data_IF_438021971756
#
_entry.id   IF_438021971756
#
_cell.length_a   1.000
_cell.length_b   1.000
_cell.length_c   1.000
_cell.angle_alpha   90.00
_cell.angle_beta   90.00
_cell.angle_gamma   90.00
#
_symmetry.space_group_name_H-M   'P 1'
#
loop_
_entity.id
_entity.type
_entity.pdbx_description
1 polymer ?
#
# COMPACT_ATOMS: atom_id res chain seq x y z
N UNK A 1 63.73 -15.39 39.08
CA UNK A 1 63.47 -16.22 38.54
C UNK A 1 63.30 -17.52 38.77
N UNK A 2 62.43 -17.79 38.41
CA UNK A 2 61.79 -19.59 38.90
C UNK A 2 62.58 -20.78 37.87
N UNK A 3 63.10 -21.39 38.20
CA UNK A 3 63.94 -22.18 37.15
C UNK A 3 62.56 -22.94 36.48
N UNK A 4 63.09 -22.55 34.89
CA UNK A 4 62.05 -23.20 34.39
C UNK A 4 62.32 -25.10 34.14
N UNK A 5 61.70 -26.10 34.81
CA UNK A 5 61.44 -27.46 34.74
C UNK A 5 61.88 -27.72 33.54
N UNK A 6 62.84 -28.37 33.29
CA UNK A 6 62.93 -29.22 32.23
C UNK A 6 62.27 -30.67 32.35
N UNK A 7 61.15 -31.23 31.97
CA UNK A 7 60.44 -32.60 32.28
C UNK A 7 61.33 -33.80 31.13
N UNK A 8 61.95 -34.55 31.85
CA UNK A 8 62.88 -35.71 31.78
C UNK A 8 62.17 -36.77 30.71
N UNK A 9 60.67 -36.56 30.67
CA UNK A 9 59.96 -37.85 30.39
C UNK A 9 58.94 -37.16 28.77
N UNK A 10 59.36 -36.15 28.64
CA UNK A 10 58.75 -35.06 27.35
C UNK A 10 59.93 -35.79 26.14
N UNK A 11 58.97 -36.03 25.17
CA UNK A 11 59.41 -35.76 24.12
C UNK A 11 60.53 -34.61 23.84
N UNK A 12 61.52 -34.54 23.67
CA UNK A 12 62.87 -33.12 23.34
C UNK A 12 62.49 -32.25 22.75
N UNK A 13 61.75 -32.95 21.56
CA UNK A 13 61.62 -31.79 20.23
C UNK A 13 60.19 -31.10 20.51
N UNK A 14 59.69 -32.04 21.33
CA UNK A 14 58.06 -30.63 21.50
C UNK A 14 58.49 -30.36 22.63
N UNK A 15 58.95 -30.77 23.44
CA UNK A 15 59.35 -29.41 24.89
C UNK A 15 60.37 -27.90 24.21
N UNK A 16 61.42 -28.82 23.58
CA UNK A 16 61.92 -27.33 22.91
C UNK A 16 61.07 -26.20 21.74
N UNK A 17 59.91 -26.93 21.44
CA UNK A 17 58.79 -25.76 20.99
C UNK A 17 57.73 -25.08 21.73
N UNK A 18 57.82 -25.64 22.97
CA UNK A 18 57.18 -25.16 24.03
C UNK A 18 57.89 -23.87 24.88
N UNK A 19 59.09 -24.12 25.11
CA UNK A 19 60.09 -23.28 25.22
C UNK A 19 60.40 -22.37 24.23
N UNK A 20 60.51 -22.49 23.00
CA UNK A 20 60.60 -21.42 22.03
C UNK A 20 59.33 -20.29 22.07
N UNK A 21 58.13 -21.01 21.98
CA UNK A 21 56.92 -20.06 22.15
C UNK A 21 56.55 -19.14 23.56
N UNK A 22 57.67 -19.74 24.78
CA UNK A 22 57.67 -18.99 25.63
C UNK A 22 58.91 -17.64 25.30
N UNK A 23 59.60 -17.63 24.27
CA UNK A 23 60.55 -16.10 23.78
C UNK A 23 61.78 -17.14 24.35
N UNK A 24 62.30 -17.69 24.36
CA UNK A 24 63.64 -18.52 24.59
C UNK A 24 64.71 -18.46 23.14
N UNK A 25 65.55 -18.06 23.11
CA UNK A 25 66.29 -18.08 21.98
C UNK A 25 66.92 -19.15 21.89
N UNK A 26 66.79 -20.51 20.95
CA UNK A 26 67.00 -21.89 20.52
C UNK A 26 68.67 -22.29 21.11
N UNK A 27 69.94 -21.38 21.28
CA UNK A 27 71.09 -21.65 21.82
C UNK A 27 70.43 -22.11 23.37
N UNK A 28 69.63 -21.25 23.77
CA UNK A 28 69.45 -21.39 25.46
C UNK A 28 68.51 -23.09 25.64
N UNK A 29 67.74 -23.55 24.70
CA UNK A 29 66.85 -24.67 24.72
C UNK A 29 67.59 -25.33 24.46
N UNK A 30 68.79 -25.30 23.83
CA UNK A 30 69.56 -26.57 23.32
C UNK A 30 69.99 -26.99 24.85
N UNK A 31 71.15 -25.80 25.57
CA UNK A 31 71.29 -26.06 26.34
C UNK A 31 70.91 -26.81 27.51
N UNK A 32 69.17 -26.20 28.02
CA UNK A 32 68.34 -27.07 28.68
C UNK A 32 68.16 -28.46 28.42
N UNK A 33 68.04 -28.68 27.01
CA UNK A 33 67.46 -30.46 26.84
C UNK A 33 68.88 -30.75 26.64
N UNK A 34 69.80 -30.24 26.91
CA UNK A 34 71.15 -31.00 26.68
C UNK A 34 71.21 -31.80 25.03
N UNK A 35 70.79 -30.66 23.62
CA UNK A 35 70.72 -30.83 22.76
C UNK A 35 71.54 -29.99 22.05
N UNK A 36 72.34 -30.15 20.70
CA UNK A 36 73.14 -29.72 19.61
C UNK A 36 72.00 -28.76 19.16
N UNK A 37 72.80 -27.16 19.50
CA UNK A 37 71.93 -26.14 18.90
C UNK A 37 71.61 -26.38 17.28
N UNK A 38 72.19 -27.31 16.29
CA UNK A 38 72.19 -27.08 15.11
C UNK A 38 70.52 -28.05 14.47
N UNK A 39 70.34 -29.06 15.82
CA UNK A 39 69.48 -30.05 16.20
C UNK A 39 67.74 -29.09 16.33
N UNK A 40 68.04 -28.61 17.33
CA UNK A 40 66.66 -27.44 18.20
C UNK A 40 66.59 -26.28 16.41
N UNK A 41 67.38 -26.17 15.81
CA UNK A 41 67.24 -25.52 14.55
C UNK A 41 66.72 -26.30 13.35
N UNK A 42 66.90 -27.47 13.74
CA UNK A 42 66.55 -28.25 11.96
C UNK A 42 64.72 -28.75 12.85
N UNK A 43 64.68 -28.83 13.74
CA UNK A 43 63.37 -28.95 14.04
C UNK A 43 62.28 -27.55 13.90
N UNK A 44 62.66 -26.71 15.05
CA UNK A 44 61.99 -25.28 14.24
C UNK A 44 61.84 -25.17 13.14
N UNK A 45 62.73 -25.23 11.81
CA UNK A 45 62.61 -25.44 10.25
C UNK A 45 61.55 -26.67 9.67
N UNK A 46 61.62 -27.47 10.13
CA UNK A 46 60.93 -29.06 9.78
C UNK A 46 59.48 -28.65 10.08
N UNK A 47 58.70 -28.61 11.64
CA UNK A 47 57.98 -28.15 11.99
C UNK A 47 57.30 -26.63 12.22
N UNK A 48 57.83 -25.95 11.19
CA UNK A 48 57.44 -24.12 11.05
C UNK A 48 57.02 -23.81 12.19
N UNK A 49 57.86 -23.30 13.06
CA UNK A 49 57.46 -23.39 14.82
C UNK A 49 56.84 -21.46 14.60
N UNK A 50 58.07 -20.88 13.60
CA UNK A 50 57.26 -19.89 12.91
C UNK A 50 55.64 -19.49 12.73
N UNK A 51 55.13 -20.56 12.17
CA UNK A 51 53.82 -20.89 11.59
C UNK A 51 52.91 -20.69 12.28
N UNK A 52 52.93 -21.16 13.84
CA UNK A 52 51.57 -20.79 14.61
C UNK A 52 51.35 -19.42 15.34
N UNK A 53 50.18 -19.36 15.15
CA UNK A 53 49.62 -17.83 15.48
C UNK A 53 49.71 -18.28 17.08
N UNK A 54 49.76 -16.94 17.83
CA UNK A 54 49.03 -16.80 18.56
C UNK A 54 48.27 -17.63 19.85
N UNK A 55 47.13 -18.27 18.64
CA UNK A 55 45.44 -18.70 19.15
C UNK A 55 46.01 -20.38 18.98
N UNK A 56 46.67 -20.67 17.73
CA UNK A 56 46.99 -22.01 17.69
C UNK A 56 47.96 -22.32 18.53
N UNK A 57 49.35 -21.60 19.31
CA UNK A 57 50.03 -22.12 20.10
C UNK A 57 49.11 -22.46 21.29
N UNK A 58 47.92 -21.19 21.59
CA UNK A 58 47.25 -21.65 22.46
C UNK A 58 46.43 -22.97 22.91
N UNK A 59 45.94 -22.98 21.98
CA UNK A 59 44.77 -24.59 21.57
C UNK A 59 45.84 -25.79 22.04
N UNK A 60 46.74 -25.96 20.86
CA UNK A 60 47.99 -27.40 20.98
C UNK A 60 48.24 -27.08 22.51
N UNK A 61 48.54 -26.41 23.15
CA UNK A 61 48.91 -26.39 24.63
C UNK A 61 47.72 -26.30 25.58
N UNK A 62 46.82 -26.22 25.44
CA UNK A 62 45.74 -26.18 26.15
C UNK A 62 45.27 -27.63 26.06
N UNK A 63 44.91 -28.63 24.86
CA UNK A 63 44.73 -29.45 24.94
C UNK A 63 45.81 -30.95 25.29
N UNK A 64 46.80 -30.36 24.85
CA UNK A 64 47.81 -31.33 26.06
C UNK A 64 48.11 -30.98 27.46
N UNK A 65 47.50 -30.32 28.05
CA UNK A 65 47.29 -30.13 29.09
C UNK A 65 46.09 -30.54 29.76
N UNK A 66 45.31 -30.84 28.74
CA UNK A 66 43.77 -31.25 28.81
C UNK A 66 43.99 -32.74 28.69
N UNK A 67 44.52 -32.92 27.95
CA UNK A 67 45.24 -34.87 27.70
C UNK A 67 45.99 -35.48 29.01
N UNK A 68 47.34 -34.62 29.40
CA UNK A 68 47.86 -34.55 30.75
C UNK A 68 46.92 -34.77 31.81
N UNK A 69 45.87 -34.63 32.40
CA UNK A 69 45.31 -34.24 33.23
C UNK A 69 43.76 -35.05 33.34
N UNK A 70 43.38 -35.62 32.32
CA UNK A 70 42.34 -36.71 31.72
C UNK A 70 43.14 -37.85 31.56
N UNK A 71 44.40 -38.21 31.33
CA UNK A 71 44.75 -39.63 31.51
C UNK A 71 45.86 -39.83 33.13
N UNK A 72 46.24 -38.89 33.92
CA UNK A 72 46.29 -39.09 35.05
C UNK A 72 45.13 -40.04 36.03
N UNK A 73 45.86 -41.29 36.48
CA UNK A 73 45.77 -42.47 37.26
C UNK A 73 45.00 -42.24 38.18
N UNK A 74 45.17 -41.07 39.66
CA UNK A 74 44.50 -40.64 40.36
C UNK A 74 44.45 -39.30 39.96
N UNK A 75 42.82 -38.96 40.29
CA UNK A 75 42.54 -37.58 39.65
C UNK A 75 42.38 -36.56 41.37
N UNK A 76 42.65 -34.96 41.35
CA UNK A 76 42.06 -34.79 42.84
C UNK A 76 40.98 -33.94 42.35
N UNK A 77 40.54 -33.34 43.01
CA UNK A 77 39.60 -32.00 42.76
C UNK A 77 40.31 -30.83 42.37
N UNK A 78 41.67 -30.84 42.37
CA UNK A 78 42.02 -29.70 41.54
C UNK A 78 42.04 -30.04 40.17
N UNK A 79 42.53 -31.06 39.73
CA UNK A 79 42.60 -32.14 38.23
C UNK A 79 40.93 -31.68 37.65
N UNK A 80 39.93 -31.87 38.54
CA UNK A 80 38.97 -31.72 37.93
C UNK A 80 38.33 -30.11 37.56
N UNK A 81 38.49 -29.49 38.53
CA UNK A 81 38.67 -27.88 37.87
C UNK A 81 39.07 -27.40 36.29
N UNK A 82 40.24 -27.77 37.04
CA UNK A 82 41.33 -27.68 35.82
C UNK A 82 40.90 -27.73 34.42
N UNK A 83 40.69 -29.62 34.70
CA UNK A 83 39.77 -30.17 33.14
C UNK A 83 38.92 -29.44 32.73
N UNK A 84 37.96 -28.95 33.78
CA UNK A 84 36.90 -27.95 33.44
C UNK A 84 37.44 -26.33 32.67
N UNK A 85 38.07 -26.05 33.54
CA UNK A 85 38.56 -24.37 33.11
C UNK A 85 39.34 -24.68 31.12
N UNK A 86 39.69 -25.66 31.31
CA UNK A 86 40.45 -26.30 29.68
C UNK A 86 39.37 -26.02 28.79
N UNK A 87 38.64 -27.45 28.62
CA UNK A 87 37.23 -27.47 28.37
C UNK A 87 36.70 -25.95 28.04
N UNK A 88 36.42 -25.27 28.89
CA UNK A 88 35.76 -23.89 28.72
C UNK A 88 36.42 -22.73 27.63
N UNK A 89 38.12 -23.25 28.06
CA UNK A 89 38.57 -22.39 27.47
C UNK A 89 38.84 -22.69 25.78
N UNK A 90 38.86 -24.02 25.14
CA UNK A 90 38.78 -24.80 24.21
C UNK A 90 37.30 -24.41 23.10
N UNK A 91 36.32 -24.00 23.88
CA UNK A 91 35.23 -23.43 23.22
C UNK A 91 35.76 -22.06 22.50
N UNK A 92 36.14 -21.29 23.93
CA UNK A 92 36.35 -20.02 23.39
C UNK A 92 37.55 -19.84 22.54
N UNK A 93 38.44 -20.27 22.34
CA UNK A 93 39.74 -20.50 20.97
C UNK A 93 38.49 -21.08 19.81
N UNK A 94 38.03 -22.00 20.00
CA UNK A 94 36.82 -22.31 18.90
C UNK A 94 36.24 -20.84 18.46
N UNK A 95 35.77 -20.51 19.05
CA UNK A 95 34.84 -19.00 19.09
C UNK A 95 35.50 -17.89 18.29
N UNK A 96 36.99 -17.69 18.74
CA UNK A 96 37.74 -16.72 17.87
C UNK A 96 38.10 -17.72 17.01
N UNK A 97 38.40 -18.44 16.62
CA UNK A 97 38.87 -19.49 15.36
C UNK A 97 37.86 -18.94 14.54
N UNK A 98 36.46 -18.91 14.76
CA UNK A 98 35.25 -18.70 13.99
C UNK A 98 35.39 -17.37 13.78
N UNK A 99 35.35 -16.56 14.24
CA UNK A 99 35.05 -14.88 14.29
C UNK A 99 36.21 -14.93 13.20
N UNK A 100 37.53 -15.14 13.65
CA UNK A 100 39.13 -14.66 12.53
C UNK A 100 38.35 -15.58 11.10
N UNK A 101 37.75 -16.23 10.55
CA UNK A 101 37.72 -17.48 9.74
C UNK A 101 35.75 -16.63 8.79
N UNK A 102 35.59 -15.20 9.10
CA UNK A 102 34.66 -14.49 8.18
C UNK A 102 33.32 -14.51 9.08
N UNK A 103 33.82 -14.87 10.33
CA UNK A 103 32.17 -14.76 11.36
C UNK A 103 32.04 -13.27 11.71
N UNK A 104 31.26 -13.29 12.72
CA UNK A 104 30.70 -11.67 13.54
C UNK A 104 30.79 -11.16 14.87
N UNK A 105 31.02 -10.93 15.26
CA UNK A 105 30.23 -10.39 16.82
C UNK A 105 29.62 -11.00 18.00
N UNK A 106 28.88 -11.47 17.07
CA UNK A 106 27.70 -12.51 18.04
C UNK A 106 28.59 -13.85 17.88
N UNK A 107 29.50 -14.70 16.73
CA UNK A 107 30.00 -15.77 17.77
C UNK A 107 31.09 -15.61 18.90
N UNK A 108 31.37 -14.05 19.22
CA UNK A 108 32.23 -13.55 20.16
C UNK A 108 31.38 -14.01 21.68
N UNK A 109 30.75 -13.64 21.32
CA UNK A 109 29.31 -12.95 22.59
C UNK A 109 28.03 -14.27 22.57
N UNK A 110 28.09 -15.14 23.51
CA UNK A 110 26.58 -15.47 23.12
C UNK A 110 25.22 -14.84 24.01
N UNK A 111 25.31 -13.98 24.61
CA UNK A 111 24.37 -12.80 24.98
C UNK A 111 23.95 -11.62 23.41
N UNK A 112 24.66 -11.78 22.88
CA UNK A 112 24.14 -10.71 22.05
C UNK A 112 22.96 -11.75 20.67
N UNK A 113 23.13 -13.31 20.74
CA UNK A 113 22.50 -13.66 20.18
C UNK A 113 20.88 -13.61 20.98
N UNK A 114 21.25 -13.99 22.20
CA UNK A 114 19.97 -14.25 23.18
C UNK A 114 19.90 -12.44 23.32
N UNK A 115 20.36 -11.47 23.19
CA UNK A 115 19.51 -10.20 23.02
C UNK A 115 18.88 -9.93 22.05
N UNK A 116 18.71 -10.68 20.67
CA UNK A 116 18.11 -9.93 19.70
C UNK A 116 17.07 -11.13 19.30
N UNK A 117 16.90 -12.25 20.24
CA UNK A 117 16.61 -13.55 19.54
C UNK A 117 14.67 -13.59 20.92
N UNK A 118 14.19 -11.96 20.82
CA UNK A 118 12.76 -12.06 21.10
C UNK A 118 12.21 -11.50 19.60
N UNK A 119 11.30 -11.99 19.48
CA UNK A 119 10.45 -11.36 18.20
C UNK A 119 9.52 -10.00 18.72
N UNK A 120 10.53 -9.23 17.95
CA UNK A 120 9.87 -7.66 17.86
C UNK A 120 8.69 -7.56 17.45
N UNK A 121 7.96 -7.76 18.60
CA UNK A 121 6.33 -7.41 17.86
C UNK A 121 6.01 -6.50 16.64
N UNK A 122 5.21 -6.71 15.40
CA UNK A 122 5.94 -6.24 14.58
C UNK A 122 4.90 -4.54 15.14
N UNK A 123 5.57 -3.15 14.69
CA UNK A 123 4.83 -2.23 14.64
C UNK A 123 3.92 -2.18 14.49
N UNK A 124 2.48 -1.96 15.02
CA UNK A 124 1.06 -1.64 14.28
C UNK A 124 0.99 -0.67 13.54
N UNK A 125 0.42 -1.66 12.34
CA UNK A 125 0.45 -0.14 11.08
C UNK A 125 -0.64 0.39 11.52
N UNK A 126 -0.82 1.60 10.36
CA UNK A 126 -2.22 2.61 10.23
C UNK A 126 -2.66 3.21 11.48
N UNK A 127 -1.43 3.21 12.68
CA UNK A 127 -2.26 3.58 14.19
C UNK A 127 -2.48 5.16 13.83
N UNK A 128 -3.50 5.36 14.72
CA UNK A 128 -3.83 7.01 14.71
C UNK A 128 -3.86 7.31 16.30
N UNK A 129 -3.11 7.84 17.08
CA UNK A 129 -3.69 8.51 18.72
C UNK A 129 -4.94 8.71 18.58
N UNK A 130 -5.10 9.03 20.16
CA UNK A 130 -6.94 9.77 19.82
C UNK A 130 -6.80 11.48 19.67
N UNK A 131 -4.96 12.10 20.25
CA UNK A 131 -5.16 13.28 19.46
C UNK A 131 -4.95 13.76 17.96
N UNK A 132 -4.31 12.57 17.26
CA UNK A 132 -4.62 12.70 15.70
C UNK A 132 -6.00 12.52 15.35
N UNK A 133 -6.88 12.14 16.13
CA UNK A 133 -8.40 11.66 15.30
C UNK A 133 -8.90 13.04 16.08
N UNK A 134 -8.38 13.66 17.09
CA UNK A 134 -9.25 14.66 17.33
C UNK A 134 -8.67 16.06 16.53
N UNK A 135 -7.43 16.18 16.00
CA UNK A 135 -7.02 16.70 15.49
C UNK A 135 -8.10 16.95 14.02
N UNK A 136 -7.83 15.71 13.23
CA UNK A 136 -8.30 15.49 11.92
C UNK A 136 -9.80 15.71 11.53
N UNK A 137 -10.45 15.75 13.03
CA UNK A 137 -12.11 16.05 12.89
C UNK A 137 -12.03 17.65 12.82
N UNK A 138 -11.06 18.66 13.64
CA UNK A 138 -11.01 19.96 13.82
C UNK A 138 -10.64 20.17 12.46
N UNK A 139 -9.57 19.91 11.56
CA UNK A 139 -9.71 20.05 10.29
C UNK A 139 -10.51 19.72 9.18
N UNK A 140 -10.62 19.02 9.23
CA UNK A 140 -12.19 18.56 9.00
C UNK A 140 -13.01 19.42 8.40
N UNK A 141 -13.65 19.69 9.90
CA UNK A 141 -14.53 20.77 10.25
C UNK A 141 -14.87 22.10 10.08
N UNK A 142 -13.48 22.66 9.98
CA UNK A 142 -12.98 23.90 8.84
C UNK A 142 -12.69 23.74 7.98
N UNK A 143 -12.33 22.78 7.20
CA UNK A 143 -12.20 22.92 5.78
C UNK A 143 -13.54 22.44 5.25
N UNK A 144 -14.74 22.28 5.34
CA UNK A 144 -16.20 22.11 4.99
C UNK A 144 -16.59 23.33 4.57
N UNK A 145 -17.27 23.48 3.14
CA UNK A 145 -18.18 24.07 2.19
C UNK A 145 -19.34 24.14 2.76
N UNK A 146 -20.12 25.14 2.98
CA UNK A 146 -21.57 24.78 3.47
C UNK A 146 -22.45 24.37 2.90
N UNK A 147 -22.45 23.57 1.92
CA UNK A 147 -23.18 22.26 1.08
C UNK A 147 -22.71 20.96 1.21
N UNK A 148 -21.31 21.28 2.13
CA UNK A 148 -20.59 19.84 2.71
C UNK A 148 -20.64 19.86 3.75
N UNK A 149 -21.22 20.80 4.51
CA UNK A 149 -22.27 20.44 6.02
C UNK A 149 -23.40 19.94 5.65
N UNK A 150 -24.12 20.51 5.07
CA UNK A 150 -25.39 19.56 4.75
C UNK A 150 -25.26 18.26 4.55
N UNK A 151 -24.04 17.37 3.97
CA UNK A 151 -24.02 16.52 3.72
C UNK A 151 -23.53 15.29 5.20
N UNK A 152 -22.61 16.17 5.53
CA UNK A 152 -22.19 15.94 6.50
C UNK A 152 -23.06 15.37 7.85
N UNK A 153 -23.90 16.49 8.00
CA UNK A 153 -25.03 16.55 9.09
C UNK A 153 -26.25 15.38 8.69
N UNK A 154 -26.30 14.97 7.38
CA UNK A 154 -27.12 13.95 6.91
C UNK A 154 -26.49 12.76 7.00
N UNK A 155 -25.43 12.90 7.01
CA UNK A 155 -24.51 11.87 7.08
C UNK A 155 -24.57 11.45 8.73
N UNK A 156 -24.72 12.01 9.32
CA UNK A 156 -24.62 11.73 11.05
C UNK A 156 -25.95 11.48 11.60
N UNK A 157 -27.08 11.68 10.77
CA UNK A 157 -28.60 11.11 10.87
C UNK A 157 -28.78 9.60 10.72
N UNK A 158 -29.67 8.74 11.83
CA UNK A 158 -29.26 7.78 11.91
C UNK A 158 -30.75 7.25 10.59
N UNK A 159 -31.73 8.62 10.41
CA UNK A 159 -32.99 8.36 9.62
C UNK A 159 -32.32 8.07 7.63
N UNK A 160 -31.24 8.82 7.43
CA UNK A 160 -30.71 8.70 6.30
C UNK A 160 -29.65 7.56 5.90
N UNK A 161 -30.45 6.28 5.99
CA UNK A 161 -29.68 4.99 5.69
C UNK A 161 -29.21 5.32 4.20
N UNK A 162 -29.81 5.20 3.33
CA UNK A 162 -29.15 5.70 2.07
C UNK A 162 -29.54 7.25 1.60
N UNK A 163 -27.81 7.87 1.73
CA UNK A 163 -28.10 9.18 0.62
C UNK A 163 -27.55 8.99 -0.68
N UNK A 164 -28.60 9.45 -1.66
CA UNK A 164 -28.66 9.40 -3.31
C UNK A 164 -28.56 11.44 -3.47
N UNK A 165 -27.59 11.23 -4.00
CA UNK A 165 -26.63 12.87 -4.62
C UNK A 165 -26.89 13.31 -5.99
N UNK A 166 -27.39 13.81 -6.70
CA UNK A 166 -26.87 14.74 -8.05
C UNK A 166 -25.90 15.59 -7.62
N UNK A 167 -24.90 15.76 -8.00
CA UNK A 167 -23.71 16.68 -7.70
C UNK A 167 -23.08 17.40 -9.17
N UNK A 168 -22.56 18.53 -8.94
CA UNK A 168 -22.11 19.57 -10.35
C UNK A 168 -20.32 18.79 -10.12
N UNK A 169 -19.67 18.76 -11.47
CA UNK A 169 -18.13 18.36 -11.17
C UNK A 169 -17.71 19.55 -10.49
N UNK A 170 -16.09 19.28 -10.06
CA UNK A 170 -15.11 19.88 -9.24
C UNK A 170 -15.84 20.57 -7.65
N UNK A 171 -17.09 19.85 -7.27
CA UNK A 171 -17.57 20.72 -6.00
C UNK A 171 -16.83 19.46 -4.71
N UNK A 172 -15.43 18.87 -4.92
CA UNK A 172 -14.89 18.34 -3.73
C UNK A 172 -16.05 16.93 -3.23
N UNK A 173 -16.77 16.26 -4.10
CA UNK A 173 -17.57 15.47 -3.25
C UNK A 173 -16.58 14.21 -2.60
N UNK A 174 -15.81 13.61 -3.62
CA UNK A 174 -14.67 12.69 -3.48
C UNK A 174 -13.98 12.70 -2.50
N UNK A 175 -13.56 14.07 -2.43
CA UNK A 175 -12.69 14.47 -1.20
C UNK A 175 -13.49 14.47 0.01
N UNK A 176 -14.62 14.76 0.04
CA UNK A 176 -15.78 14.87 1.03
C UNK A 176 -15.64 13.43 1.77
N UNK A 177 -16.05 12.43 1.08
CA UNK A 177 -16.89 11.12 0.98
C UNK A 177 -15.39 10.79 2.15
N UNK A 178 -14.31 10.67 1.13
CA UNK A 178 -12.81 10.20 1.72
C UNK A 178 -13.31 10.35 3.05
N UNK A 179 -13.19 11.40 3.40
CA UNK A 179 -12.62 12.51 5.31
C UNK A 179 -13.98 11.63 5.88
N UNK A 180 -15.05 11.95 5.43
CA UNK A 180 -15.89 11.35 6.09
C UNK A 180 -15.73 10.16 6.30
N UNK A 181 -15.47 8.92 5.63
CA UNK A 181 -15.55 7.40 6.02
C UNK A 181 -14.07 7.23 6.63
N UNK A 182 -12.82 7.75 6.27
CA UNK A 182 -12.05 8.00 7.44
C UNK A 182 -12.35 7.86 8.96
N UNK A 183 -12.89 9.03 8.98
CA UNK A 183 -13.35 9.63 10.43
C UNK A 183 -14.08 8.86 11.06
N UNK A 184 -15.36 7.94 9.96
CA UNK A 184 -16.12 7.31 10.46
C UNK A 184 -15.64 5.92 11.03
N UNK A 185 -14.76 5.36 10.03
CA UNK A 185 -13.91 3.84 10.34
C UNK A 185 -12.88 4.45 11.70
N UNK A 186 -12.47 5.37 11.42
CA UNK A 186 -11.92 5.72 12.84
C UNK A 186 -12.71 5.38 14.25
N UNK A 187 -13.66 6.05 14.43
CA UNK A 187 -14.71 6.21 15.50
C UNK A 187 -15.33 4.89 15.71
N UNK A 188 -16.05 4.46 14.18
CA UNK A 188 -16.98 3.09 14.77
C UNK A 188 -16.40 1.98 14.34
N UNK A 189 -15.24 1.74 13.80
CA UNK A 189 -14.81 0.41 13.36
C UNK A 189 -15.34 -0.49 12.60
N UNK A 190 -16.19 0.70 12.06
CA UNK A 190 -16.97 -0.15 10.46
C UNK A 190 -15.94 0.39 9.21
N UNK A 191 -16.52 -0.63 8.01
CA UNK A 191 -15.72 -1.36 6.88
C UNK A 191 -16.30 0.01 6.04
N UNK A 192 -15.39 0.21 5.21
CA UNK A 192 -15.68 1.58 4.42
C UNK A 192 -15.94 0.68 2.72
N UNK A 193 -16.56 0.24 2.18
CA UNK A 193 -16.46 0.36 0.77
C UNK A 193 -16.52 0.83 -0.25
N UNK A 194 -15.85 1.44 -0.89
CA UNK A 194 -15.63 2.48 -2.39
C UNK A 194 -15.89 1.78 -3.64
N UNK A 195 -16.87 1.85 -3.71
CA UNK A 195 -17.49 1.28 -5.86
C UNK A 195 -17.39 2.53 -6.87
N UNK A 196 -16.94 2.48 -7.84
CA UNK A 196 -16.53 3.52 -8.56
C UNK A 196 -16.55 2.78 -9.93
N UNK A 197 -16.71 3.49 -10.98
CA UNK A 197 -16.93 2.92 -12.38
C UNK A 197 -15.51 2.51 -12.88
N UNK A 198 -14.76 2.62 -11.99
CA UNK A 198 -13.34 2.26 -12.61
C UNK A 198 -12.54 1.99 -11.34
N UNK A 199 -11.67 1.27 -11.06
CA UNK A 199 -10.45 0.64 -10.14
C UNK A 199 -10.07 2.18 -9.82
N UNK A 200 -9.38 2.64 -10.93
CA UNK A 200 -8.38 3.90 -10.99
C UNK A 200 -9.24 4.95 -10.36
N UNK A 201 -10.39 5.39 -10.82
CA UNK A 201 -11.41 6.35 -9.67
C UNK A 201 -11.79 6.06 -8.32
N UNK A 202 -11.86 4.33 -8.40
CA UNK A 202 -11.98 4.30 -6.36
C UNK A 202 -10.72 4.82 -5.97
N UNK A 203 -9.56 4.40 -6.52
CA UNK A 203 -8.39 4.90 -5.99
C UNK A 203 -7.96 6.30 -5.59
N UNK A 204 -8.87 7.18 -6.28
CA UNK A 204 -8.51 8.02 -5.95
C UNK A 204 -9.16 8.46 -4.82
N UNK A 205 -10.11 8.06 -3.79
CA UNK A 205 -11.18 7.67 -2.43
C UNK A 205 -9.58 7.35 -1.68
N UNK A 206 -8.79 6.60 -2.15
CA UNK A 206 -7.28 6.57 -1.36
C UNK A 206 -6.72 7.31 -1.16
N UNK A 207 -6.25 8.21 -2.51
CA UNK A 207 -5.24 8.91 -2.50
C UNK A 207 -5.73 10.07 -1.52
N UNK A 208 -6.96 10.63 -1.55
CA UNK A 208 -7.12 11.21 -0.23
C UNK A 208 -7.25 11.00 0.80
N UNK A 209 -7.77 9.95 1.55
CA UNK A 209 -7.70 9.30 2.67
C UNK A 209 -6.20 8.93 3.43
N UNK A 210 -5.21 8.49 2.42
CA UNK A 210 -3.48 8.40 2.49
C UNK A 210 -3.35 10.15 2.66
N UNK A 211 -4.01 10.81 1.96
CA UNK A 211 -3.60 12.61 1.86
C UNK A 211 -3.94 13.37 3.39
N UNK A 212 -5.26 12.93 4.02
CA UNK A 212 -6.01 12.95 5.16
C UNK A 212 -5.31 12.64 6.62
N UNK A 213 -4.66 11.30 6.06
CA UNK A 213 -3.79 10.78 7.04
C UNK A 213 -2.84 11.82 7.33
N UNK A 214 -2.34 12.09 6.43
CA UNK A 214 -0.63 12.95 6.51
C UNK A 214 -0.87 13.71 7.23
N UNK A 215 -2.00 14.75 7.07
CA UNK A 215 -2.36 15.96 7.98
C UNK A 215 -2.01 15.62 9.31
N UNK A 216 -1.50 14.16 10.03
CA UNK A 216 -1.29 14.40 11.35
C UNK A 216 -0.26 13.08 11.60
N UNK A 217 0.56 13.10 10.38
CA UNK A 217 1.70 12.29 10.26
C UNK A 217 1.43 10.91 10.37
N UNK A 218 0.47 10.18 9.96
CA UNK A 218 -0.24 8.95 9.67
C UNK A 218 0.21 8.44 8.59
N UNK A 219 1.19 7.36 8.06
CA UNK A 219 1.83 6.69 6.54
C UNK A 219 0.67 5.77 6.81
N UNK A 220 -0.41 6.09 5.22
CA UNK A 220 -1.83 4.72 6.00
C UNK A 220 -1.24 3.96 4.51
N UNK A 221 -1.00 2.31 4.64
CA UNK A 221 -0.37 1.61 3.88
C UNK A 221 -1.87 -0.10 3.39
N UNK A 222 -1.51 -0.26 2.74
CA UNK A 222 -2.09 -1.52 1.98
C UNK A 222 -3.02 -1.44 0.99
N UNK A 223 -3.47 -2.64 0.41
CA UNK A 223 -3.75 -1.86 -0.92
C UNK A 223 -5.61 -2.17 -0.56
N UNK A 224 -5.78 -3.59 0.44
CA UNK A 224 -6.59 -2.85 1.51
C UNK A 224 -6.52 -2.24 2.37
N UNK A 225 -7.00 -0.43 2.91
CA UNK A 225 -5.99 -0.11 4.41
C UNK A 225 -6.72 -0.79 5.63
N UNK A 226 -6.55 -1.46 6.51
CA UNK A 226 -7.09 -2.32 7.86
C UNK A 226 -6.61 -0.84 8.99
N UNK A 227 -7.43 -0.67 9.67
CA UNK A 227 -6.76 0.08 11.28
C UNK A 227 -6.86 -0.64 12.28
N UNK A 228 -6.20 -0.20 13.39
CA UNK A 228 -5.79 -1.40 14.58
C UNK A 228 -7.65 -1.42 15.22
N UNK A 229 -8.68 -0.97 15.04
CA UNK A 229 -10.25 -1.42 15.58
C UNK A 229 -10.84 -2.29 14.66
N UNK A 230 -10.31 -2.38 13.34
CA UNK A 230 -10.73 -3.38 12.83
C UNK A 230 -11.21 -3.00 11.44
N UNK A 231 -11.90 -2.12 11.12
CA UNK A 231 -11.89 -0.95 10.04
C UNK A 231 -11.58 -1.46 9.19
N UNK A 232 -11.99 -1.86 8.25
CA UNK A 232 -11.48 -2.29 6.60
C UNK A 232 -11.96 -1.27 5.44
N UNK A 233 -11.44 -0.90 4.78
CA UNK A 233 -11.30 0.42 3.48
C UNK A 233 -11.12 -0.41 1.95
N UNK A 234 -12.24 -0.49 1.38
CA UNK A 234 -11.59 -1.26 0.10
C UNK A 234 -11.88 -0.84 -0.90
N UNK A 235 -11.45 -0.68 -1.67
CA UNK A 235 -11.73 0.42 -3.55
C UNK A 235 -11.64 -0.62 -4.14
N UNK A 236 -13.16 -0.63 -4.97
CA UNK A 236 -13.46 -1.41 -5.90
C UNK A 236 -13.85 -0.98 -7.16
N UNK A 237 -13.78 -1.70 -8.32
CA UNK A 237 -14.69 -1.38 -9.44
C UNK A 237 -15.70 -1.54 -10.00
N UNK A 238 -16.21 -2.29 -11.08
CA UNK A 238 -17.25 -2.21 -11.05
C UNK A 238 -17.81 -3.77 -11.68
N UNK A 239 -17.21 -4.98 -11.07
CA UNK A 239 -17.29 -6.09 -10.79
C UNK A 239 -18.11 -6.22 -9.62
N UNK A 240 -18.80 -6.93 -10.16
CA UNK A 240 -20.19 -7.05 -9.22
C UNK A 240 -19.94 -8.69 -8.36
N UNK A 241 -18.88 -9.41 -8.60
CA UNK A 241 -18.56 -10.40 -7.74
C UNK A 241 -17.58 -10.30 -7.20
N UNK A 242 -16.61 -9.19 -7.06
CA UNK A 242 -16.23 -8.57 -5.76
C UNK A 242 -16.76 -7.86 -4.99
N UNK A 243 -17.83 -6.91 -4.99
CA UNK A 243 -19.41 -6.40 -4.30
C UNK A 243 -19.66 -6.85 -4.15
N UNK A 244 -19.72 -8.76 -3.21
CA UNK A 244 -20.72 -9.70 -2.85
C UNK A 244 -19.77 -9.93 -1.58
N UNK A 245 -18.72 -9.45 -1.34
CA UNK A 245 -18.67 -10.40 -0.17
C UNK A 245 -18.07 -10.36 1.16
N UNK A 246 -18.36 -8.50 1.34
CA UNK A 246 -17.82 -7.69 2.47
C UNK A 246 -19.38 -6.74 3.10
N UNK A 247 -19.37 -7.16 4.27
CA UNK A 247 -20.41 -5.83 4.97
C UNK A 247 -19.58 -4.43 5.06
N UNK A 248 -20.08 -3.57 4.96
CA UNK A 248 -19.54 -1.91 5.18
C UNK A 248 -20.46 -0.85 4.64
N UNK A 249 -20.05 0.04 4.84
CA UNK A 249 -20.58 1.60 4.63
C UNK A 249 -20.28 1.31 2.96
N UNK A 250 -21.12 1.39 2.59
CA UNK A 250 -21.20 1.89 0.77
C UNK A 250 -21.33 3.17 0.43
N UNK A 251 -19.50 3.90 -0.10
CA UNK A 251 -20.10 4.82 -1.16
C UNK A 251 -20.09 4.58 -2.36
N UNK A 252 -20.71 4.64 -3.42
CA UNK A 252 -21.19 4.33 -5.00
C UNK A 252 -21.29 5.82 -5.86
N UNK A 253 -19.48 6.22 -6.29
CA UNK A 253 -19.36 7.42 -6.65
C UNK A 253 -19.99 7.01 -8.44
N UNK A 254 -20.05 8.18 -9.12
CA UNK A 254 -20.24 8.10 -10.73
C UNK A 254 -21.14 6.94 -11.20
N UNK A 255 -22.22 7.30 -10.51
CA UNK A 255 -23.08 6.03 -10.77
C UNK A 255 -24.11 5.88 -12.23
N UNK A 256 -24.29 7.06 -12.45
CA UNK A 256 -24.90 7.44 -13.56
C UNK A 256 -24.19 6.81 -14.98
N UNK A 257 -22.46 6.92 -14.70
CA UNK A 257 -21.52 6.64 -15.59
C UNK A 257 -21.44 4.97 -15.38
N UNK A 258 -21.43 4.29 -14.74
CA UNK A 258 -21.33 2.81 -14.33
C UNK A 258 -22.07 2.26 -15.61
N UNK A 259 -21.28 1.19 -16.59
CA UNK A 259 -22.04 0.33 -17.06
C UNK A 259 -22.58 -0.92 -16.06
N UNK A 260 -24.22 -1.66 -16.52
CA UNK A 260 -24.78 -2.12 -15.62
C UNK A 260 -25.12 -2.37 -14.15
N UNK A 261 -25.07 -1.01 -14.01
CA UNK A 261 -25.82 -0.48 -12.86
C UNK A 261 -26.71 -1.02 -11.90
N UNK A 262 -27.90 -1.48 -12.23
CA UNK A 262 -28.71 -2.39 -11.76
C UNK A 262 -27.99 -3.33 -11.43
N UNK A 263 -27.28 -4.53 -11.99
CA UNK A 263 -26.33 -5.58 -11.49
C UNK A 263 -25.57 -4.93 -10.59
N UNK A 264 -24.67 -4.47 -10.47
CA UNK A 264 -23.96 -3.69 -9.49
C UNK A 264 -25.23 -3.11 -8.48
N UNK A 265 -25.38 -2.51 -8.21
CA UNK A 265 -26.42 -2.09 -7.11
C UNK A 265 -27.03 -3.08 -6.60
N UNK A 266 -27.47 -3.93 -7.20
CA UNK A 266 -28.26 -5.35 -6.48
C UNK A 266 -27.02 -6.18 -5.48
N UNK A 267 -25.79 -6.32 -5.90
CA UNK A 267 -24.48 -7.02 -5.52
C UNK A 267 -23.94 -5.97 -4.38
N UNK A 268 -23.62 -4.19 -4.60
CA UNK A 268 -22.89 -4.09 -3.66
C UNK A 268 -24.39 -3.63 -2.34
N UNK A 269 -25.42 -3.15 -2.92
CA UNK A 269 -26.22 -3.01 -1.52
C UNK A 269 -26.88 -4.19 -1.01
N UNK A 270 -26.59 -5.08 -1.01
CA UNK A 270 -26.59 -6.21 0.01
C UNK A 270 -24.75 -5.76 0.94
N UNK A 271 -24.02 -5.21 0.70
CA UNK A 271 -22.83 -4.89 1.48
C UNK A 271 -23.63 -4.07 2.52
N UNK A 272 -24.19 -3.23 2.34
CA UNK A 272 -24.74 -2.29 3.40
C UNK A 272 -26.00 -2.58 4.02
N UNK A 273 -26.22 -3.98 4.10
CA UNK A 273 -27.44 -4.63 4.89
C UNK A 273 -27.97 -4.55 5.75
N UNK A 274 -26.92 -4.59 6.77
CA UNK A 274 -26.88 -4.53 7.97
C UNK A 274 -27.33 -2.94 8.43
N UNK A 275 -28.11 -2.96 10.09
CA UNK A 275 -28.85 -2.29 10.40
C UNK A 275 -27.47 -0.41 10.40
N UNK A 276 -26.16 -1.32 11.03
CA UNK A 276 -25.07 0.21 11.31
C UNK A 276 -24.65 0.64 9.98
N UNK A 277 -25.08 0.02 8.89
CA UNK A 277 -24.16 0.22 7.62
C UNK A 277 -25.14 1.78 6.77
N UNK A 278 -24.49 2.32 6.23
CA UNK A 278 -25.07 3.19 5.05
C UNK A 278 -24.94 3.09 3.79
N UNK A 279 -25.38 3.43 3.26
CA UNK A 279 -25.55 3.90 1.16
C UNK A 279 -25.35 5.33 0.95
N UNK A 280 -24.00 5.49 -0.01
CA UNK A 280 -24.04 6.99 0.00
C UNK A 280 -23.69 6.99 -1.63
N UNK A 281 -24.72 7.00 -2.59
CA UNK A 281 -24.69 7.39 -4.22
C UNK A 281 -24.68 8.23 -4.53
N UNK A 282 -23.59 8.68 -5.17
CA UNK A 282 -23.54 10.35 -5.69
C UNK A 282 -22.41 10.63 -7.22
N UNK A 283 -23.62 11.68 -7.56
CA UNK A 283 -22.73 11.77 -9.51
C UNK A 283 -22.85 12.41 -10.11
N UNK A 284 -21.90 12.82 -10.91
CA UNK A 284 -22.97 13.91 -12.52
C UNK A 284 -23.75 12.83 -13.15
N UNK A 285 -24.86 13.93 -13.21
CA UNK A 285 -25.50 13.41 -13.91
C UNK A 285 -25.40 12.71 -15.66
N UNK A 286 -26.29 11.64 -16.03
CA UNK A 286 -25.50 11.38 -17.48
C UNK A 286 -27.14 11.57 -18.95
N UNK A 287 -27.49 10.58 -19.32
CA UNK A 287 -29.02 10.63 -19.57
C UNK A 287 -30.49 10.09 -18.71
N UNK A 288 -31.29 11.07 -19.38
CA UNK A 288 -32.76 10.36 -18.82
C UNK A 288 -32.72 8.56 -19.37
N UNK A 289 -31.97 8.23 -20.20
CA UNK A 289 -31.97 7.12 -21.04
C UNK A 289 -31.14 5.74 -20.18
N UNK A 290 -29.95 6.51 -19.14
CA UNK A 290 -29.80 5.98 -18.28
C UNK A 290 -30.20 4.56 -17.32
N UNK A 291 -29.37 2.97 -17.03
CA UNK A 291 -30.32 2.11 -16.41
C UNK A 291 -30.56 2.65 -14.87
N UNK A 292 -29.68 3.65 -13.95
CA UNK A 292 -29.91 3.73 -13.13
C UNK A 292 -31.02 5.42 -12.81
N UNK A 293 -31.17 6.11 -14.44
CA UNK A 293 -32.52 6.78 -13.86
C UNK A 293 -33.59 6.43 -12.89
N UNK A 294 -34.14 5.43 -13.43
CA UNK A 294 -35.03 4.77 -12.14
C UNK A 294 -35.15 4.79 -11.26
N UNK A 295 -33.72 4.54 -10.19
CA UNK A 295 -33.48 4.87 -9.24
C UNK A 295 -33.32 5.84 -8.50
N UNK A 296 -32.96 6.89 -9.05
CA UNK A 296 -32.64 8.31 -9.07
C UNK A 296 -34.32 9.08 -8.47
N UNK A 297 -35.12 9.08 -9.81
CA UNK A 297 -36.01 9.33 -10.15
C UNK A 297 -37.33 8.42 -9.32
N UNK A 298 -36.93 7.47 -8.59
CA UNK A 298 -37.69 6.59 -7.79
C UNK A 298 -38.82 5.82 -8.28
N UNK A 299 -38.71 5.83 -9.22
CA UNK A 299 -39.95 4.65 -10.57
C UNK A 299 -39.05 3.21 -10.16
N UNK A 300 -38.13 2.78 -10.10
CA UNK A 300 -37.45 1.88 -9.69
C UNK A 300 -38.34 0.97 -8.37
N UNK A 301 -38.56 2.24 -7.29
CA UNK A 301 -39.28 1.56 -6.09
C UNK A 301 -40.71 1.05 -6.62
N UNK A 302 -41.28 1.39 -7.38
CA UNK A 302 -42.41 0.92 -7.87
C UNK A 302 -42.71 -0.46 -8.86
N UNK A 303 -41.44 -1.11 -9.38
CA UNK A 303 -41.20 -1.79 -9.92
C UNK A 303 -41.40 -3.08 -9.13
N UNK A 304 -43.06 -4.05 -9.89
CA UNK A 304 -43.41 -5.33 -8.85
C UNK A 304 -44.40 -4.76 -7.89
N UNK A 305 -44.89 -3.17 -7.85
CA UNK A 305 -45.67 -3.23 -6.77
C UNK A 305 -46.98 -2.37 -7.60
N UNK A 306 -48.21 -3.00 -6.69
CA UNK A 306 -49.86 -2.69 -7.04
C UNK A 306 -49.93 -0.60 -7.06
N UNK A 307 -50.42 -0.59 -7.72
CA UNK A 307 -50.93 0.75 -8.01
C UNK A 307 -50.92 1.76 -7.04
N UNK A 308 -51.99 1.50 -5.78
CA UNK A 308 -52.05 1.80 -4.50
C UNK A 308 -50.77 2.11 -3.34
N UNK A 309 -49.46 0.93 -4.11
CA UNK A 309 -48.50 1.04 -3.18
C UNK A 309 -47.67 1.72 -4.16
N UNK A 310 -47.55 2.43 -4.88
CA UNK A 310 -47.04 3.55 -6.04
C UNK A 310 -46.75 4.73 -5.23
N UNK A 311 -45.25 5.42 -5.20
CA UNK A 311 -44.88 6.66 -5.22
C UNK A 311 -44.51 7.55 -6.24
N UNK A 312 -44.79 8.72 -6.31
CA UNK A 312 -44.36 9.61 -7.65
C UNK A 312 -43.28 10.26 -6.36
N UNK A 313 -42.47 10.52 -7.02
CA UNK A 313 -41.06 11.74 -6.08
C UNK A 313 -40.94 12.65 -7.37
N UNK A 314 -41.21 13.93 -6.68
CA UNK A 314 -40.77 15.05 -7.04
C UNK A 314 -39.16 15.51 -7.19
N UNK A 315 -38.24 15.06 -8.47
CA UNK A 315 -36.86 15.05 -8.65
C UNK A 315 -36.77 16.16 -9.04
N UNK A 316 -37.51 17.55 -8.76
CA UNK A 316 -36.73 18.79 -9.43
C UNK A 316 -35.88 19.47 -8.55
N UNK A 317 -34.83 19.98 -9.14
CA UNK A 317 -34.09 21.12 -8.41
C UNK A 317 -34.63 21.88 -7.41
N UNK A 318 -35.86 22.49 -7.32
CA UNK A 318 -36.22 23.79 -6.19
C UNK A 318 -36.83 22.67 -5.19
N UNK A 319 -37.18 21.48 -5.34
CA UNK A 319 -37.72 20.74 -4.28
C UNK A 319 -36.60 19.76 -3.39
N UNK A 320 -35.43 19.71 -4.32
CA UNK A 320 -33.84 19.06 -3.25
C UNK A 320 -33.06 19.67 -3.55
N UNK A 321 -32.57 20.74 -3.91
CA UNK A 321 -31.44 21.55 -3.68
C UNK A 321 -31.23 21.88 -2.05
N UNK A 322 -31.93 21.97 -1.09
CA UNK A 322 -31.56 21.55 0.27
C UNK A 322 -31.58 20.79 0.80
N UNK A 323 -31.29 19.21 0.07
CA UNK A 323 -31.64 18.06 0.97
C UNK A 323 -33.42 17.69 1.36
N UNK A 324 -33.36 16.63 0.94
CA UNK A 324 -34.98 15.96 1.93
C UNK A 324 -34.77 14.34 1.87
N UNK A 325 -35.52 14.19 2.92
CA UNK A 325 -35.89 12.51 3.21
C UNK A 325 -37.12 12.16 2.03
N UNK A 326 -37.24 11.31 0.81
CA UNK A 326 -37.97 11.31 -0.39
C UNK A 326 -38.54 9.96 0.18
N UNK A 327 -39.94 9.98 0.04
CA UNK A 327 -41.30 8.62 -0.14
C UNK A 327 -40.59 7.79 -0.21
N UNK A 328 -39.53 7.21 -0.97
CA UNK A 328 -39.18 5.99 -0.93
C UNK A 328 -38.21 5.67 0.09
N UNK A 329 -37.63 6.64 1.23
CA UNK A 329 -36.71 6.61 2.79
C UNK A 329 -35.38 6.47 2.07
N UNK A 330 -35.22 7.37 1.00
CA UNK A 330 -33.91 7.66 0.48
C UNK A 330 -33.63 9.35 0.88
N UNK A 331 -32.54 9.96 0.93
CA UNK A 331 -32.39 11.44 1.37
C UNK A 331 -31.80 11.29 0.05
N UNK A 332 -32.52 12.42 -0.16
CA UNK A 332 -31.58 13.01 -1.69
C UNK A 332 -31.61 14.70 -1.57
N UNK A 333 -30.19 14.78 -2.52
CA UNK A 333 -30.08 16.53 -2.89
C UNK A 333 -29.71 16.31 -4.22
N UNK A 334 -29.79 17.80 -4.78
CA UNK A 334 -28.99 17.95 -5.66
C UNK A 334 -27.84 19.01 -5.83
N UNK A 335 -27.00 19.54 -5.99
CA UNK A 335 -25.63 20.37 -5.72
C UNK A 335 -25.31 20.97 -6.88
N UNK A 336 -26.04 21.83 -7.39
CA UNK A 336 -25.10 22.27 -8.74
C UNK A 336 -24.14 23.10 -8.30
N UNK A 337 -23.29 24.12 -9.43
CA UNK A 337 -22.00 24.93 -8.89
C UNK A 337 -22.06 25.77 -8.65
N UNK A 338 -23.54 26.14 -8.56
CA UNK A 338 -24.27 27.86 -8.55
C UNK A 338 -24.24 27.60 -6.94
N UNK A 339 -24.97 26.29 -6.49
CA UNK A 339 -25.51 26.30 -4.53
C UNK A 339 -23.94 25.71 -4.42
N UNK A 340 -22.72 25.53 -4.87
CA UNK A 340 -21.39 25.76 -4.27
C UNK A 340 -20.84 26.66 -3.93
N UNK A 341 -20.47 27.67 -5.20
CA UNK A 341 -20.39 29.24 -5.07
C UNK A 341 -21.02 29.71 -3.67
N UNK A 342 -22.28 29.83 -3.77
CA UNK A 342 -23.28 30.08 -2.77
C UNK A 342 -22.85 29.88 -1.74
N UNK A 343 -22.72 27.88 -1.34
CA UNK A 343 -21.90 27.87 -0.10
C UNK A 343 -20.73 28.28 0.29
N UNK A 344 -19.79 28.98 -0.43
CA UNK A 344 -18.35 29.31 -0.31
C UNK A 344 -17.08 28.34 -0.42
N UNK A 345 -17.47 28.09 -2.26
CA UNK A 345 -16.55 27.41 -2.77
C UNK A 345 -16.00 27.90 -3.34
N UNK A 346 -14.95 28.88 -3.13
CA UNK A 346 -14.22 29.77 -3.90
C UNK A 346 -13.18 28.99 -5.19
N UNK A 347 -12.99 27.86 -5.59
CA UNK A 347 -12.36 26.70 -6.40
C UNK A 347 -12.57 27.22 -7.43
N UNK A 348 -13.48 28.11 -8.20
CA UNK A 348 -13.51 27.76 -9.68
C UNK A 348 -14.18 29.54 -9.94
N UNK A 349 -13.95 29.66 -11.32
CA UNK A 349 -14.65 30.66 -11.99
C UNK A 349 -15.84 30.31 -12.72
N UNK A 350 -17.30 30.99 -12.57
CA UNK A 350 -18.25 30.41 -13.17
C UNK A 350 -18.56 31.13 -14.40
N UNK A 351 -17.78 32.47 -14.48
CA UNK A 351 -17.74 33.04 -15.84
C UNK A 351 -17.02 32.57 -16.82
N UNK A 352 -15.61 31.97 -16.67
CA UNK A 352 -14.86 31.53 -17.38
C UNK A 352 -15.52 29.52 -18.01
N UNK A 353 -16.19 29.42 -16.63
CA UNK A 353 -16.67 27.75 -17.66
C UNK A 353 -18.00 27.99 -18.01
N UNK A 354 -18.85 29.01 -18.23
CA UNK A 354 -19.79 29.59 -18.91
C UNK A 354 -19.56 30.06 -20.50
N UNK A 355 -18.35 30.52 -20.57
CA UNK A 355 -17.62 30.69 -21.41
C UNK A 355 -16.75 29.64 -22.27
N UNK A 356 -16.25 28.96 -21.41
CA UNK A 356 -15.85 27.60 -22.47
C UNK A 356 -16.24 26.25 -22.87
N UNK A 357 -17.78 26.69 -22.18
CA UNK A 357 -19.17 25.46 -22.42
C UNK A 357 -20.03 26.03 -23.18
N UNK A 358 -20.92 24.96 -23.96
CA UNK A 358 -21.55 25.00 -24.74
C UNK A 358 -23.11 25.55 -23.62
N UNK A 359 -23.84 25.94 -23.68
CA UNK A 359 -25.47 26.30 -22.60
C UNK A 359 -25.29 24.64 -22.54
N UNK A 360 -25.73 23.55 -22.95
CA UNK A 360 -26.00 22.16 -23.23
C UNK A 360 -24.86 21.30 -22.22
N UNK A 361 -23.66 21.96 -22.50
CA UNK A 361 -22.62 20.71 -21.78
C UNK A 361 -22.49 21.63 -20.39
N UNK A 362 -22.79 22.78 -20.03
CA UNK A 362 -22.61 24.04 -19.32
C UNK A 362 -23.45 23.36 -17.87
N UNK A 363 -24.68 22.94 -18.91
CA UNK A 363 -26.62 22.80 -17.34
C UNK A 363 -26.17 21.27 -17.34
N UNK A 364 -25.35 20.32 -18.18
CA UNK A 364 -25.16 18.73 -17.66
C UNK A 364 -24.13 18.97 -16.47
N UNK A 365 -22.47 19.23 -17.18
CA UNK A 365 -21.34 19.34 -16.25
C UNK A 365 -21.76 20.27 -15.03
N UNK A 366 -22.44 21.08 -14.89
CA UNK A 366 -22.66 22.26 -13.73
C UNK A 366 -23.21 22.19 -13.18
N UNK A 367 -24.71 22.41 -13.62
CA UNK A 367 -26.21 22.60 -13.37
C UNK A 367 -26.72 20.79 -12.52
N UNK A 368 -26.58 20.17 -13.00
CA UNK A 368 -27.21 19.18 -12.68
C UNK A 368 -28.23 18.22 -13.73
N UNK A 369 -27.93 18.97 -15.04
CA UNK A 369 -28.93 18.33 -15.75
C UNK A 369 -28.56 17.33 -16.67
N UNK A 370 -30.57 16.92 -17.11
CA UNK A 370 -29.66 15.43 -17.45
C UNK A 370 -29.86 15.66 -18.95
N UNK A 371 -28.51 15.28 -19.72
CA UNK A 371 -28.98 15.01 -21.27
C UNK A 371 -30.05 13.93 -22.20
N UNK A 372 -30.72 14.43 -23.04
CA UNK A 372 -31.82 13.73 -23.51
C UNK A 372 -31.16 13.37 -24.85
N UNK A 373 -30.93 11.70 -25.53
CA UNK A 373 -29.77 10.96 -25.77
C UNK A 373 -30.51 11.03 -27.23
N UNK A 374 -32.18 11.41 -27.84
CA UNK A 374 -32.41 10.81 -28.36
C UNK A 374 -31.82 11.47 -29.79
N UNK A 375 -31.28 12.66 -29.43
CA UNK A 375 -30.36 13.14 -30.92
C UNK A 375 -29.32 12.65 -30.82
N UNK A 376 -28.24 12.28 -30.14
CA UNK A 376 -26.98 11.42 -30.11
C UNK A 376 -27.14 10.96 -31.58
N UNK A 377 -25.57 10.42 -32.19
CA UNK A 377 -25.45 9.82 -33.56
C UNK A 377 -25.09 8.61 -32.76
N UNK A 378 -24.64 8.45 -31.64
CA UNK A 378 -24.22 7.20 -30.69
C UNK A 378 -25.32 6.87 -29.65
N UNK A 379 -26.26 5.88 -29.29
CA UNK A 379 -26.54 5.95 -28.32
C UNK A 379 -25.93 5.36 -26.72
N UNK A 380 -25.74 6.43 -25.67
CA UNK A 380 -24.96 5.98 -24.30
C UNK A 380 -24.96 4.65 -23.88
N UNK A 381 -26.32 3.96 -24.24
CA UNK A 381 -25.92 2.28 -24.05
C UNK A 381 -25.18 1.63 -25.06
N UNK A 382 -25.10 1.98 -26.34
CA UNK A 382 -24.20 1.09 -26.68
C UNK A 382 -22.29 1.88 -26.72
N UNK A 383 -22.32 3.07 -26.41
CA UNK A 383 -21.36 3.26 -25.86
C UNK A 383 -20.49 2.49 -24.66
N UNK A 384 -21.73 2.55 -23.87
CA UNK A 384 -20.86 1.60 -22.37
C UNK A 384 -20.96 0.17 -22.81
N UNK A 385 -21.87 -0.45 -23.93
CA UNK A 385 -20.23 -2.03 -23.78
C UNK A 385 -19.08 -1.84 -24.61
N UNK A 386 -18.75 -0.91 -24.88
CA UNK A 386 -17.26 -0.69 -25.70
C UNK A 386 -16.36 -0.50 -23.94
N UNK A 387 -17.06 0.08 -23.07
CA UNK A 387 -16.05 0.68 -21.66
C UNK A 387 -15.46 -0.77 -21.48
N UNK A 388 -14.37 -0.36 -20.74
CA UNK A 388 -13.52 -1.10 -19.82
C UNK A 388 -12.95 -1.05 -18.73
N UNK A 389 -13.07 -1.40 -17.33
CA UNK A 389 -11.84 -0.98 -16.37
C UNK A 389 -10.55 -1.78 -17.10
N UNK A 390 -9.51 -0.77 -17.31
CA UNK A 390 -8.31 -1.10 -17.92
C UNK A 390 -7.33 -1.45 -16.85
N UNK A 391 -7.46 -0.96 -15.92
CA UNK A 391 -6.59 -1.43 -15.00
C UNK A 391 -7.31 -3.27 -14.34
N UNK A 392 -8.33 -3.58 -14.35
CA UNK A 392 -8.90 -5.17 -14.16
C UNK A 392 -8.58 -5.92 -15.76
N UNK A 393 -8.79 -5.73 -16.54
CA UNK A 393 -9.06 -6.10 -17.78
C UNK A 393 -7.90 -5.88 -18.52
N UNK A 394 -7.07 -5.14 -19.01
CA UNK A 394 -6.11 -4.83 -19.73
C UNK A 394 -4.64 -5.75 -19.16
N UNK A 395 -4.32 -6.68 -19.38
CA UNK A 395 -3.36 -7.37 -18.95
C UNK A 395 -1.90 -6.90 -20.23
N UNK A 396 -2.11 -6.55 -21.08
CA UNK A 396 -0.84 -6.25 -22.36
C UNK A 396 -0.70 -5.35 -22.51
N UNK A 397 -1.58 -4.05 -21.50
CA UNK A 397 -1.54 -2.89 -21.31
C UNK A 397 -1.00 -2.27 -20.30
N UNK A 398 0.26 -1.39 -20.10
CA UNK A 398 1.02 -1.24 -18.82
C UNK A 398 0.80 0.52 -18.59
N UNK A 399 -0.36 0.41 -18.08
CA UNK A 399 -0.83 2.16 -18.25
C UNK A 399 0.44 3.66 -17.60
N UNK A 400 1.23 2.86 -16.57
CA UNK A 400 1.58 3.36 -15.68
C UNK A 400 3.13 3.66 -16.30
N UNK A 401 3.77 2.68 -17.22
CA UNK A 401 4.68 2.40 -18.06
C UNK A 401 5.76 3.65 -18.94
N UNK A 402 6.69 3.93 -19.06
CA UNK A 402 7.11 5.04 -19.77
C UNK A 402 6.18 4.31 -21.07
N UNK A 403 6.52 3.21 -21.91
CA UNK A 403 5.68 2.77 -22.63
C UNK A 403 4.60 1.64 -22.54
N UNK A 404 3.38 2.37 -22.57
CA UNK A 404 2.43 0.99 -21.96
C UNK A 404 1.98 0.12 -22.74
N UNK A 405 2.09 0.42 -23.86
CA UNK A 405 2.26 -1.09 -24.92
C UNK A 405 3.51 -1.88 -25.46
N UNK A 406 4.21 -1.48 -24.91
CA UNK A 406 5.95 -1.77 -24.80
C UNK A 406 5.77 -1.39 -26.54
N UNK A 407 6.66 -2.40 -27.16
CA UNK A 407 7.37 -2.06 -28.48
C UNK A 407 6.45 -2.09 -29.67
N UNK A 408 5.23 -2.50 -29.41
CA UNK A 408 3.90 -3.00 -30.38
C UNK A 408 3.48 -1.85 -30.77
N UNK A 409 3.35 -1.58 -32.00
CA UNK A 409 2.40 -0.98 -33.04
C UNK A 409 1.57 -0.16 -32.39
N UNK A 410 0.78 0.90 -32.35
CA UNK A 410 -0.12 1.76 -32.34
C UNK A 410 -0.81 1.92 -33.39
N UNK A 411 -1.89 2.65 -33.61
CA UNK A 411 -2.65 3.52 -34.75
C UNK A 411 -2.84 4.81 -33.85
N UNK A 412 -2.71 5.96 -34.37
CA UNK A 412 -2.88 7.48 -34.21
C UNK A 412 -3.83 8.17 -35.26
N UNK A 413 -4.85 8.17 -34.38
CA UNK A 413 -5.80 9.23 -35.53
C UNK A 413 -5.61 11.02 -34.71
N UNK A 414 -5.40 11.59 -35.50
CA UNK A 414 -5.24 12.85 -35.23
C UNK A 414 -6.20 14.12 -36.12
N UNK A 415 -7.07 14.73 -35.30
CA UNK A 415 -7.87 15.58 -36.14
C UNK A 415 -7.64 17.02 -35.40
N UNK A 416 -6.97 17.72 -36.33
CA UNK A 416 -6.11 18.95 -36.44
C UNK A 416 -6.98 19.82 -36.43
N UNK A 417 -7.11 21.27 -35.12
CA UNK A 417 -8.39 22.30 -35.60
C UNK A 417 -7.29 23.17 -36.11
N UNK A 418 -8.23 24.08 -36.87
CA UNK A 418 -7.59 25.33 -37.61
C UNK A 418 -8.00 26.77 -36.71
N UNK A 419 -9.52 26.65 -36.00
CA UNK A 419 -9.97 28.05 -35.37
C UNK A 419 -10.98 26.98 -34.86
N UNK A 420 -11.16 27.56 -33.26
CA UNK A 420 -12.28 28.01 -32.31
C UNK A 420 -12.16 26.28 -31.89
N UNK A 421 -11.86 25.28 -32.35
CA UNK A 421 -11.73 24.54 -31.48
C UNK A 421 -10.42 23.59 -31.39
N UNK A 422 -10.63 22.35 -30.19
CA UNK A 422 -9.58 21.65 -29.49
C UNK A 422 -8.81 20.83 -31.06
N UNK A 423 -7.72 20.72 -30.84
CA UNK A 423 -7.31 19.16 -31.39
C UNK A 423 -7.65 18.28 -31.12
N UNK A 424 -7.93 17.47 -31.98
CA UNK A 424 -7.93 15.35 -31.03
C UNK A 424 -7.21 14.74 -31.39
N UNK A 425 -6.68 14.13 -30.33
CA UNK A 425 -5.60 12.55 -30.91
C UNK A 425 -5.89 11.73 -29.89
N UNK A 426 -6.33 10.43 -30.52
CA UNK A 426 -6.18 9.46 -30.17
C UNK A 426 -5.46 8.17 -30.51
N UNK A 427 -4.59 7.33 -29.63
CA UNK A 427 -4.20 6.50 -29.94
C UNK A 427 -5.00 5.18 -29.39
N UNK A 428 -4.56 4.34 -30.35
CA UNK A 428 -5.46 3.24 -30.65
C UNK A 428 -4.35 1.54 -30.66
N UNK A 429 -4.83 0.75 -29.73
CA UNK A 429 -3.63 -0.26 -29.72
C UNK A 429 -4.80 -1.47 -30.43
N UNK A 430 -4.48 -1.89 -31.69
CA UNK A 430 -5.32 -2.59 -32.63
C UNK A 430 -5.30 -4.06 -32.02
N UNK A 431 -5.61 -5.19 -31.98
CA UNK A 431 -5.49 -6.31 -31.61
C UNK A 431 -4.78 -7.48 -32.36
N UNK A 432 -4.14 -8.21 -32.20
CA UNK A 432 -2.78 -8.99 -32.94
C UNK A 432 -3.28 -10.00 -33.24
N UNK A 433 -4.61 -10.36 -32.95
CA UNK A 433 -5.33 -11.89 -33.83
C UNK A 433 -6.90 -10.34 -34.64
N UNK A 434 -7.27 -11.39 -36.00
CA UNK A 434 -8.28 -11.28 -36.60
C UNK A 434 -9.52 -11.31 -35.77
N UNK A 435 -10.71 -10.13 -35.40
CA UNK A 435 -11.52 -10.38 -34.73
C UNK A 435 -11.40 -9.72 -33.58
N UNK A 436 -9.87 -9.62 -32.96
CA UNK A 436 -9.95 -9.43 -31.10
C UNK A 436 -10.51 -7.87 -31.01
N UNK A 437 -10.57 -7.58 -30.16
CA UNK A 437 -10.86 -6.01 -29.08
C UNK A 437 -9.62 -5.01 -29.60
N UNK A 438 -10.12 -3.87 -30.09
CA UNK A 438 -9.53 -2.63 -29.99
C UNK A 438 -9.38 -1.87 -28.50
N UNK A 439 -8.18 -1.52 -28.63
CA UNK A 439 -8.11 -0.79 -26.96
C UNK A 439 -7.67 0.52 -27.22
N UNK A 440 -7.96 1.60 -26.60
CA UNK A 440 -7.53 3.01 -26.81
C UNK A 440 -7.01 3.69 -25.15
N UNK A 441 -5.46 3.34 -25.21
CA UNK A 441 -4.88 3.43 -24.12
C UNK A 441 -4.12 4.81 -23.86
N UNK A 442 -4.89 6.16 -24.82
CA UNK A 442 -4.36 6.96 -24.50
C UNK A 442 -5.39 8.56 -25.77
N UNK A 443 -6.24 8.99 -25.28
CA UNK A 443 -6.79 10.45 -25.62
C UNK A 443 -6.74 11.67 -24.92
N UNK A 444 -6.17 12.74 -25.90
CA UNK A 444 -5.81 14.28 -25.35
C UNK A 444 -7.08 14.73 -25.56
N UNK A 445 -7.59 16.02 -25.55
CA UNK A 445 -8.27 17.28 -26.19
C UNK A 445 -7.53 18.43 -25.98
N UNK A 446 -6.50 19.08 -27.34
CA UNK A 446 -5.79 20.52 -26.45
C UNK A 446 -4.61 20.06 -26.47
N UNK A 447 -3.65 19.12 -27.30
CA UNK A 447 -1.81 18.82 -27.56
C UNK A 447 -1.80 19.55 -28.14
N UNK A 448 -1.23 20.57 -28.18
CA UNK A 448 0.38 21.16 -28.77
C UNK A 448 1.17 19.63 -28.77
N UNK A 449 1.43 19.37 -29.70
CA UNK A 449 2.66 18.05 -29.63
C UNK A 449 4.13 18.84 -29.44
N UNK A 450 4.69 18.17 -28.88
CA UNK A 450 6.28 19.24 -28.12
C UNK A 450 6.95 18.80 -29.67
N UNK A 451 7.64 19.88 -29.93
CA UNK A 451 8.86 19.67 -31.19
C UNK A 451 9.69 18.35 -30.68
N UNK A 452 9.42 17.54 -31.37
CA UNK A 452 10.47 16.42 -30.90
C UNK A 452 10.47 14.78 -32.16
N UNK A 453 9.39 15.28 -33.00
CA UNK A 453 9.04 13.97 -33.84
C UNK A 453 9.52 14.53 -35.24
N UNK A 454 10.96 14.72 -35.49
CA UNK A 454 11.31 14.33 -36.60
C UNK A 454 11.46 12.98 -37.21
N UNK A 455 10.60 12.80 -38.43
CA UNK A 455 11.03 11.25 -38.98
C UNK A 455 11.85 11.89 -40.05
N UNK A 456 12.16 10.26 -39.86
CA UNK A 456 12.87 10.35 -41.44
C UNK A 456 11.98 9.09 -41.83
#
# INVERSE_FOLDING_TARGET
MESVSINADLDPRRQAMYLYWQGLRIARIAEMIGEKAVTVHSWKRRDKWDAYGPLDQMQLTTAAEYCRLVMKSAKEAKDYKEIDLLGRQAERHARIGKYNDGGNEADLNPNIEKRNSGTRKAAQKNVFSEAQVAKLKDIFNESMFDYQRNWYEAGLSPDYRIRNLLKSRQVGATYFFSWEALLDALDTGRNQMFVSASKAQAHQFKNYIVAAARQVDVDLRGEVIILPNGAEMHFLGTNASTAQGRPGNLYLDEYFWIPGFQKLRRAASGMASQKKYRSTYFSTPSSTSHEAYPFWAGTLFNKGKAKDKRIEIDVSYPRLAGGRLCEDKQYRQIVTIEDALKGGCDLFDIDELRNENSDQDFENLFMCGFIDDNASTFKLAEMQRCMVDSWEKWTDVKLLALRPFGDRPVWIGYDPASTGDSAGCAVIAPPVVAGGKFRVPGYCCGCVLPDGIKGN
#
